data_IF_052535733781
#
_entry.id   IF_052535733781
#
_cell.length_a   1.000
_cell.length_b   1.000
_cell.length_c   1.000
_cell.angle_alpha   90.00
_cell.angle_beta   90.00
_cell.angle_gamma   90.00
#
_symmetry.space_group_name_H-M   'P 1'
#
loop_
_entity.id
_entity.type
_entity.pdbx_description
1 polymer ?
#
# COMPACT_ATOMS: atom_id res chain seq x y z
N UNK A 1 13.83 2.58 -6.29
CA UNK A 1 12.84 3.43 -7.59
C UNK A 1 12.90 1.64 -8.38
N UNK A 2 11.60 1.47 -9.22
CA UNK A 2 11.79 0.27 -10.39
C UNK A 2 12.17 0.90 -11.60
N UNK A 3 12.85 0.97 -12.51
CA UNK A 3 13.24 1.07 -13.40
C UNK A 3 12.92 2.79 -13.64
N UNK A 4 13.50 3.83 -12.52
CA UNK A 4 13.40 5.14 -12.24
C UNK A 4 11.83 5.73 -12.00
N UNK A 5 10.99 4.60 -11.47
CA UNK A 5 9.46 5.22 -10.99
C UNK A 5 9.41 4.77 -9.67
N UNK A 6 8.44 5.10 -8.85
CA UNK A 6 8.28 5.21 -7.55
C UNK A 6 7.41 3.73 -7.59
N UNK A 7 8.08 2.93 -6.69
CA UNK A 7 7.31 1.92 -6.03
C UNK A 7 5.86 1.40 -5.68
N UNK A 8 5.00 2.40 -5.79
CA UNK A 8 3.76 2.66 -5.49
C UNK A 8 3.48 2.49 -7.12
N UNK A 9 3.74 2.85 -7.91
CA UNK A 9 3.03 2.75 -9.18
C UNK A 9 3.17 1.60 -9.73
N UNK A 10 4.15 0.72 -9.21
CA UNK A 10 3.32 -0.80 -9.31
C UNK A 10 2.59 -1.62 -8.77
N UNK A 11 1.89 -1.14 -7.87
CA UNK A 11 0.77 -2.00 -7.07
C UNK A 11 -0.49 -1.86 -8.28
N UNK A 12 -1.07 -3.03 -8.31
CA UNK A 12 -2.31 -2.74 -8.91
C UNK A 12 -3.30 -3.27 -8.24
N UNK A 13 -4.98 -3.09 -8.47
CA UNK A 13 -5.77 -3.36 -8.15
C UNK A 13 -6.11 -4.53 -8.26
N UNK A 14 -6.19 -5.60 -9.26
CA UNK A 14 -5.93 -6.85 -9.84
C UNK A 14 -5.23 -7.81 -8.90
N UNK A 15 -4.27 -7.76 -8.39
CA UNK A 15 -3.06 -8.62 -7.71
C UNK A 15 -3.96 -8.23 -6.30
N UNK A 16 -4.47 -6.62 -5.60
CA UNK A 16 -4.29 -6.73 -4.22
C UNK A 16 -5.70 -7.45 -4.34
N UNK A 17 -6.46 -7.75 -4.98
CA UNK A 17 -8.16 -8.22 -4.67
C UNK A 17 -7.92 -9.93 -4.98
N UNK A 18 -7.03 -10.13 -5.40
CA UNK A 18 -6.61 -11.72 -5.66
C UNK A 18 -6.23 -12.80 -4.48
N UNK A 19 -6.52 -12.25 -3.19
CA UNK A 19 -5.96 -12.62 -2.54
C UNK A 19 -5.02 -13.69 -2.00
N UNK A 20 -4.19 -13.25 -3.14
CA UNK A 20 -2.37 -13.71 -2.86
C UNK A 20 -1.64 -12.49 -3.08
N UNK A 21 -2.02 -11.42 -2.45
CA UNK A 21 -1.16 -10.04 -2.56
C UNK A 21 -0.31 -10.21 -1.80
N UNK A 22 -0.36 -10.81 -0.56
CA UNK A 22 0.99 -10.68 0.54
C UNK A 22 2.58 -11.92 -0.64
N UNK A 23 1.97 -12.86 -0.86
CA UNK A 23 2.78 -14.00 -1.91
C UNK A 23 3.71 -13.34 -2.97
N UNK A 24 2.43 -12.64 -3.86
CA UNK A 24 3.19 -11.88 -4.79
C UNK A 24 3.89 -10.91 -4.29
N UNK A 25 3.43 -10.21 -3.39
CA UNK A 25 4.06 -8.77 -3.13
C UNK A 25 5.75 -8.70 -2.44
N UNK A 26 5.70 -10.33 -1.39
CA UNK A 26 7.12 -10.88 -1.49
C UNK A 26 7.74 -11.05 -2.26
N UNK A 27 7.31 -12.02 -2.87
CA UNK A 27 8.38 -12.50 -4.18
C UNK A 27 8.56 -11.66 -5.16
N UNK A 28 7.98 -10.37 -5.17
CA UNK A 28 8.29 -9.86 -6.39
C UNK A 28 9.43 -8.74 -5.51
N UNK A 29 8.93 -8.56 -4.09
CA UNK A 29 10.18 -7.33 -3.27
C UNK A 29 11.65 -8.25 -3.51
N UNK A 30 11.40 -9.32 -2.39
CA UNK A 30 12.26 -10.01 -2.47
C UNK A 30 13.29 -10.05 -3.78
N UNK A 31 12.40 -10.38 -5.35
CA UNK A 31 13.36 -10.95 -6.48
C UNK A 31 14.57 -9.35 -6.85
N UNK A 32 13.19 -8.23 -6.75
CA UNK A 32 14.20 -6.92 -7.25
C UNK A 32 15.14 -6.58 -6.22
N UNK A 33 15.21 -7.12 -4.61
CA UNK A 33 16.26 -6.29 -3.55
C UNK A 33 17.55 -7.64 -3.50
N UNK A 34 17.47 -9.12 -4.53
CA UNK A 34 18.42 -9.94 -4.50
C UNK A 34 18.86 -9.41 -6.00
N UNK A 35 18.26 -8.79 -6.84
CA UNK A 35 19.09 -8.17 -8.25
C UNK A 35 19.76 -7.53 -7.91
N UNK A 36 19.66 -6.66 -6.71
CA UNK A 36 20.82 -5.62 -6.35
C UNK A 36 21.94 -5.73 -5.64
N UNK A 37 21.35 -6.29 -4.86
CA UNK A 37 22.84 -7.15 -3.25
C UNK A 37 22.01 -8.61 -3.16
N UNK A 38 23.20 -9.33 -3.17
CA UNK A 38 22.74 -10.51 -2.04
C UNK A 38 22.42 -10.60 -0.89
N UNK A 39 21.78 -10.20 0.02
CA UNK A 39 20.88 -10.30 1.61
C UNK A 39 22.04 -11.46 1.83
N UNK A 40 21.70 -12.48 1.75
CA UNK A 40 22.33 -13.84 2.30
C UNK A 40 23.89 -13.44 2.47
N UNK A 41 24.76 -13.35 1.35
CA UNK A 41 26.07 -13.41 1.54
C UNK A 41 26.21 -12.04 1.69
N UNK A 42 25.67 -11.09 2.03
CA UNK A 42 25.86 -9.53 2.28
C UNK A 42 25.55 -10.00 4.11
N UNK A 43 24.81 -10.68 4.80
CA UNK A 43 24.90 -10.83 6.06
C UNK A 43 23.59 -10.00 6.92
N UNK A 44 22.78 -9.37 5.47
CA UNK A 44 21.53 -8.50 5.82
C UNK A 44 20.19 -9.16 5.48
N UNK A 45 20.29 -10.55 5.18
CA UNK A 45 18.91 -11.25 5.17
C UNK A 45 18.30 -10.81 6.15
N UNK A 46 16.64 -10.64 6.13
CA UNK A 46 16.02 -10.14 7.02
C UNK A 46 15.14 -11.68 7.71
N UNK A 47 15.10 -11.72 8.72
CA UNK A 47 14.00 -12.86 9.45
C UNK A 47 12.64 -13.12 8.75
N UNK A 48 12.12 -11.50 8.43
CA UNK A 48 11.02 -11.72 8.33
C UNK A 48 10.62 -11.17 6.68
N UNK A 49 9.48 -11.92 5.68
CA UNK A 49 9.22 -11.33 4.88
C UNK A 49 9.18 -9.92 4.61
N UNK A 50 8.90 -9.11 3.64
CA UNK A 50 8.68 -7.79 3.01
C UNK A 50 7.20 -7.14 3.87
N UNK A 51 6.53 -8.23 3.12
CA UNK A 51 5.12 -7.75 4.18
C UNK A 51 4.88 -7.93 5.79
N UNK A 52 5.48 -7.83 6.45
CA UNK A 52 5.74 -7.97 7.81
C UNK A 52 6.98 -7.41 8.71
N UNK A 53 8.11 -6.73 7.57
CA UNK A 53 9.05 -6.21 8.43
C UNK A 53 8.80 -5.15 7.62
N UNK A 54 9.38 -3.49 8.03
CA UNK A 54 9.79 -2.50 7.85
C UNK A 54 11.02 -2.76 6.95
N UNK A 55 10.70 -2.36 5.69
CA UNK A 55 11.64 -2.55 4.98
C UNK A 55 12.12 -1.06 4.14
N UNK A 56 13.69 -0.84 4.06
CA UNK A 56 14.27 0.87 3.66
C UNK A 56 14.47 0.67 1.74
N UNK A 57 13.75 1.69 1.38
CA UNK A 57 13.81 1.72 0.10
C UNK A 57 14.83 2.40 -0.54
N UNK A 58 16.28 2.44 -0.81
CA UNK A 58 16.90 3.65 -1.29
C UNK A 58 17.98 2.78 -2.15
N UNK A 59 18.69 3.53 -3.12
CA UNK A 59 19.60 2.91 -4.10
C UNK A 59 20.66 2.89 -4.07
N UNK A 60 21.11 4.01 -2.78
CA UNK A 60 22.68 4.53 -2.47
C UNK A 60 23.25 3.39 -1.48
N UNK A 61 22.52 2.60 -0.73
CA UNK A 61 22.68 2.22 0.54
C UNK A 61 23.93 1.11 0.00
N UNK A 62 23.45 0.28 -1.14
CA UNK A 62 23.94 -1.00 -2.04
C UNK A 62 25.82 -0.21 -2.49
N UNK A 63 25.70 0.38 -2.76
CA UNK A 63 26.68 1.22 -3.02
C UNK A 63 27.93 1.34 -2.00
N UNK A 64 27.19 1.78 -0.90
CA UNK A 64 27.91 2.23 0.35
C UNK A 64 28.39 0.76 0.96
N UNK A 65 27.39 0.02 0.98
CA UNK A 65 27.81 -1.59 1.76
C UNK A 65 29.06 -1.65 1.22
N UNK A 66 29.06 -2.12 -0.84
CA UNK A 66 29.91 -3.12 -1.06
C UNK A 66 31.15 -1.98 -1.14
N UNK A 67 31.19 -0.97 -1.11
CA UNK A 67 32.49 -0.12 -1.38
C UNK A 67 32.93 0.31 0.44
N UNK A 68 32.64 -0.24 1.48
CA UNK A 68 33.15 -0.56 2.67
C UNK A 68 32.98 0.86 3.60
N UNK A 69 31.93 1.96 3.18
CA UNK A 69 31.63 3.53 3.26
C UNK A 69 30.62 2.73 4.78
N UNK A 70 29.87 1.76 4.75
CA UNK A 70 28.77 1.60 5.73
C UNK A 70 29.51 -0.43 5.79
N UNK A 71 29.51 -0.52 7.35
CA UNK A 71 29.84 -2.11 8.11
C UNK A 71 28.51 -1.80 8.70
N UNK A 72 27.73 -3.58 8.39
CA UNK A 72 27.03 -3.69 9.68
C UNK A 72 27.25 -4.52 10.64
N UNK A 73 26.62 -4.16 11.76
CA UNK A 73 26.59 -4.63 13.14
C UNK A 73 25.73 -5.64 13.48
N UNK A 74 25.55 -6.64 14.59
CA UNK A 74 24.47 -6.86 15.13
C UNK A 74 24.27 -5.57 16.55
N UNK A 75 23.31 -6.59 17.37
CA UNK A 75 22.68 -5.84 18.34
C UNK A 75 23.69 -4.90 19.63
N UNK A 76 23.59 -3.44 19.48
CA UNK A 76 24.44 -3.20 20.53
C UNK A 76 23.71 -3.34 21.62
N UNK A 77 25.15 -3.64 22.50
CA UNK A 77 24.61 -4.55 23.93
C UNK A 77 25.47 -3.13 25.01
N UNK A 78 26.15 -2.39 24.95
CA UNK A 78 26.44 -1.55 25.50
C UNK A 78 27.29 -0.04 24.98
N UNK A 79 27.22 1.33 25.05
CA UNK A 79 28.27 2.08 25.23
C UNK A 79 29.51 2.34 25.97
N UNK A 80 30.71 2.37 25.95
CA UNK A 80 31.76 2.44 26.37
C UNK A 80 32.78 3.25 26.53
N UNK A 81 32.70 4.69 26.82
CA UNK A 81 32.92 5.82 26.40
C UNK A 81 32.54 6.23 24.89
N UNK A 82 33.82 6.24 24.02
CA UNK A 82 33.43 6.64 22.36
C UNK A 82 33.18 5.34 21.94
N UNK A 83 33.39 4.24 22.40
CA UNK A 83 33.45 2.66 22.04
C UNK A 83 32.16 2.11 22.06
N UNK A 84 31.44 1.24 20.66
CA UNK A 84 30.31 0.80 20.90
C UNK A 84 30.86 -0.92 21.16
N UNK A 85 30.20 -1.65 21.81
CA UNK A 85 30.17 -2.91 21.89
C UNK A 85 28.86 -3.86 21.71
N UNK A 86 29.14 -4.38 20.72
CA UNK A 86 28.03 -5.14 20.19
C UNK A 86 27.73 -6.49 21.17
N UNK A 87 26.42 -7.67 20.98
CA UNK A 87 26.25 -8.50 21.57
C UNK A 87 27.08 -9.70 21.01
N UNK A 88 27.69 -9.92 20.05
CA UNK A 88 28.80 -11.49 19.48
C UNK A 88 29.93 -10.76 20.24
N UNK A 89 30.33 -9.84 20.93
CA UNK A 89 31.62 -8.93 21.17
C UNK A 89 32.60 -8.12 20.38
N UNK A 90 32.26 -7.72 19.20
CA UNK A 90 32.29 -6.82 18.27
C UNK A 90 33.11 -5.95 18.99
N UNK A 91 33.53 -5.33 18.89
CA UNK A 91 34.01 -3.50 19.55
C UNK A 91 34.02 -2.79 18.25
N UNK A 92 33.60 -1.57 18.23
CA UNK A 92 34.33 -0.53 17.21
C UNK A 92 34.60 0.57 18.24
N UNK A 93 35.87 1.41 18.19
CA UNK A 93 36.36 2.14 18.99
C UNK A 93 36.49 3.65 18.07
N UNK A 94 36.26 5.06 19.36
CA UNK A 94 36.30 6.22 18.44
C UNK A 94 35.41 6.55 17.47
N UNK A 95 34.09 6.29 18.08
CA UNK A 95 33.18 6.98 17.98
C UNK A 95 33.04 8.33 17.94
N UNK A 96 32.63 9.05 16.84
CA UNK A 96 32.44 10.34 17.17
C UNK A 96 30.58 10.57 17.34
N UNK A 97 30.13 10.58 16.88
CA UNK A 97 28.62 10.45 17.26
C UNK A 97 27.79 8.64 17.07
N UNK A 98 26.54 9.13 17.66
CA UNK A 98 25.68 7.99 18.11
C UNK A 98 24.39 8.43 17.16
N UNK A 99 23.62 8.14 16.20
CA UNK A 99 22.53 8.20 15.14
C UNK A 99 21.50 7.67 16.12
N UNK A 100 20.07 7.80 17.14
CA UNK A 100 19.47 6.80 17.34
C UNK A 100 17.82 6.84 16.24
N UNK A 101 18.08 5.85 15.41
CA UNK A 101 17.11 5.79 14.67
C UNK A 101 16.09 4.58 14.71
N UNK A 102 15.68 4.50 16.40
CA UNK A 102 14.81 3.28 17.02
C UNK A 102 13.85 3.28 16.36
N UNK A 103 13.34 4.46 15.83
CA UNK A 103 11.90 4.77 15.51
C UNK A 103 10.66 6.27 16.31
N UNK A 104 9.44 6.09 16.59
CA UNK A 104 8.91 7.06 17.48
C UNK A 104 7.73 6.43 18.16
N UNK A 105 7.05 7.14 19.41
CA UNK A 105 5.86 6.25 19.59
C UNK A 105 5.13 7.49 19.57
N UNK A 106 3.49 7.06 18.71
CA UNK A 106 3.38 8.08 19.14
C UNK A 106 2.42 8.62 20.39
N UNK A 107 2.34 9.79 20.47
CA UNK A 107 2.09 10.56 21.80
C UNK A 107 0.70 11.54 21.24
N UNK A 108 -0.25 11.50 22.14
CA UNK A 108 -1.54 11.95 21.81
C UNK A 108 -1.88 12.78 23.38
N UNK A 109 -1.08 13.51 23.97
CA UNK A 109 -0.86 14.81 24.98
C UNK A 109 -1.78 15.72 25.34
N UNK A 110 -2.40 15.88 23.93
CA UNK A 110 -3.27 16.97 24.05
C UNK A 110 -5.09 16.07 23.73
N UNK A 111 -4.74 14.80 23.99
CA UNK A 111 -6.84 14.19 24.49
C UNK A 111 -6.24 14.07 26.43
N UNK A 112 -7.59 13.97 26.30
CA UNK A 112 -8.23 13.86 28.21
C UNK A 112 -7.27 12.16 28.49
N UNK A 113 -6.99 12.15 29.50
CA UNK A 113 -6.00 11.59 30.12
C UNK A 113 -6.57 10.09 30.12
N UNK A 114 -8.24 10.02 30.49
CA UNK A 114 -9.31 8.75 30.66
C UNK A 114 -9.39 8.51 29.14
N UNK A 115 -9.26 9.02 27.79
CA UNK A 115 -9.22 8.55 26.38
C UNK A 115 -8.04 7.83 26.29
N UNK A 116 -6.45 8.17 26.84
CA UNK A 116 -5.75 7.48 26.89
C UNK A 116 -5.09 6.37 27.17
N UNK A 117 -5.67 6.03 28.03
CA UNK A 117 -5.74 4.61 29.22
C UNK A 117 -6.06 3.71 28.41
N UNK A 118 -6.99 3.63 27.71
CA UNK A 118 -7.27 2.84 27.01
C UNK A 118 -7.12 2.94 24.99
N UNK A 119 -6.14 3.62 24.72
CA UNK A 119 -6.30 4.10 23.57
C UNK A 119 -5.65 2.81 22.97
N UNK A 120 -4.53 1.93 23.31
CA UNK A 120 -4.07 0.83 22.92
C UNK A 120 -5.36 -0.20 22.60
N UNK A 121 -6.20 -0.21 23.57
CA UNK A 121 -7.66 -0.85 23.51
C UNK A 121 -8.70 -0.93 22.50
N UNK A 122 -8.76 0.69 22.56
CA UNK A 122 -9.33 1.35 21.57
C UNK A 122 -9.63 0.63 20.07
N UNK A 123 -11.04 0.02 19.73
CA UNK A 123 -11.03 -0.42 18.62
C UNK A 123 -11.53 1.04 17.59
N UNK A 124 -10.75 1.14 17.01
CA UNK A 124 -11.03 2.30 15.81
C UNK A 124 -12.16 1.59 14.50
N UNK A 125 -13.16 1.85 14.21
CA UNK A 125 -14.15 1.31 12.67
C UNK A 125 -12.97 2.13 11.95
N UNK A 126 -12.49 1.92 10.70
CA UNK A 126 -11.68 2.31 9.64
C UNK A 126 -10.86 3.01 10.35
N UNK A 127 -9.84 2.74 11.20
CA UNK A 127 -8.77 3.47 11.97
C UNK A 127 -9.39 5.04 11.91
N UNK A 128 -10.34 5.20 12.05
CA UNK A 128 -11.31 6.33 12.07
C UNK A 128 -12.03 6.73 13.81
N UNK A 129 -13.39 5.72 14.34
CA UNK A 129 -14.12 6.06 14.73
C UNK A 129 -13.85 5.16 16.04
N UNK A 130 -13.80 5.65 17.27
CA UNK A 130 -14.03 4.97 18.63
C UNK A 130 -15.67 4.36 18.15
N UNK A 131 -15.00 2.72 18.14
CA UNK A 131 -16.38 1.97 18.26
C UNK A 131 -17.22 1.79 19.86
N UNK A 132 -16.55 2.12 20.89
CA UNK A 132 -16.72 2.38 22.21
C UNK A 132 -17.58 3.69 22.43
N UNK A 133 -17.60 5.04 21.52
CA UNK A 133 -18.10 6.05 21.91
C UNK A 133 -19.57 5.90 20.90
N UNK A 134 -20.75 6.28 21.98
CA UNK A 134 -22.42 6.57 21.71
C UNK A 134 -22.55 7.82 20.71
N UNK A 135 -21.25 9.02 20.70
CA UNK A 135 -21.92 9.84 19.90
C UNK A 135 -21.41 10.23 18.84
N UNK A 136 -19.95 9.56 18.91
CA UNK A 136 -19.22 9.76 17.52
C UNK A 136 -18.59 11.12 16.97
N UNK A 137 -18.39 11.75 17.96
CA UNK A 137 -17.97 13.18 18.16
C UNK A 137 -16.48 12.80 17.33
N UNK A 138 -15.41 12.32 17.71
CA UNK A 138 -14.51 12.03 18.04
C UNK A 138 -13.99 11.26 16.54
N UNK A 139 -13.03 11.26 15.67
CA UNK A 139 -12.31 10.85 14.79
C UNK A 139 -10.94 11.36 14.51
N UNK A 140 -9.98 9.50 14.38
CA UNK A 140 -8.58 9.94 13.93
C UNK A 140 -8.51 9.72 12.46
N UNK A 141 -7.38 10.88 12.24
CA UNK A 141 -7.26 10.56 10.58
C UNK A 141 -5.62 10.88 10.37
N UNK A 142 -5.52 9.34 10.13
CA UNK A 142 -4.02 8.89 9.86
C UNK A 142 -3.40 8.57 11.04
N UNK A 143 -3.98 7.78 12.19
CA UNK A 143 -3.24 7.25 13.28
C UNK A 143 -3.16 5.59 12.48
N UNK A 144 -2.41 5.38 11.83
CA UNK A 144 -1.51 4.51 11.14
C UNK A 144 -0.74 4.33 10.10
N UNK A 145 0.57 3.42 10.58
CA UNK A 145 1.36 3.20 9.80
C UNK A 145 1.11 2.27 9.28
N UNK A 146 1.95 2.47 7.70
CA UNK A 146 1.18 1.90 6.44
C UNK A 146 2.35 1.53 5.19
N UNK A 147 2.01 0.46 4.45
CA UNK A 147 2.97 0.18 2.95
C UNK A 147 2.47 0.71 2.11
N UNK A 148 2.90 1.91 1.36
CA UNK A 148 2.39 2.68 0.33
C UNK A 148 2.24 4.41 0.80
N UNK A 149 1.55 4.77 -0.44
CA UNK A 149 1.30 5.96 0.33
C UNK A 149 -0.02 5.97 0.91
N UNK A 150 0.22 7.07 2.14
CA UNK A 150 -0.55 7.02 3.43
C UNK A 150 -1.33 8.11 2.81
N UNK A 151 -1.09 9.08 2.17
CA UNK A 151 -2.00 10.49 1.76
C UNK A 151 -3.06 10.07 1.16
N UNK A 152 -3.46 9.31 0.49
CA UNK A 152 -4.62 8.77 -0.57
C UNK A 152 -5.23 8.41 0.73
N UNK A 153 -4.61 7.13 1.84
CA UNK A 153 -5.87 6.71 2.84
C UNK A 153 -6.42 8.06 3.80
N UNK A 154 -5.62 8.95 3.91
CA UNK A 154 -5.95 9.74 4.79
C UNK A 154 -6.84 10.63 4.23
N UNK A 155 -6.94 11.07 3.04
CA UNK A 155 -7.92 11.98 2.11
C UNK A 155 -9.20 11.09 1.85
N UNK A 156 -9.01 9.88 2.13
CA UNK A 156 -10.49 8.75 2.43
C UNK A 156 -10.97 9.16 3.48
N UNK A 157 -10.00 8.58 4.82
CA UNK A 157 -10.61 8.79 6.17
C UNK A 157 -11.03 10.23 6.25
N UNK A 158 -10.46 11.64 5.59
CA UNK A 158 -10.88 12.96 6.07
C UNK A 158 -12.54 13.27 5.25
N UNK A 159 -12.41 12.17 4.33
CA UNK A 159 -14.40 12.55 3.31
C UNK A 159 -14.71 11.88 3.88
N UNK A 160 -14.57 10.63 4.47
CA UNK A 160 -15.79 9.86 5.26
C UNK A 160 -16.42 10.40 6.26
N UNK A 161 -15.39 10.82 7.17
CA UNK A 161 -15.53 11.07 8.45
C UNK A 161 -15.87 12.77 8.46
N UNK A 162 -15.92 13.28 7.39
CA UNK A 162 -17.03 14.87 6.72
C UNK A 162 -18.17 14.58 6.59
N UNK A 163 -18.72 13.34 5.83
CA UNK A 163 -19.95 13.19 5.90
C UNK A 163 -20.48 12.20 6.91
N UNK A 164 -20.10 11.70 7.56
CA UNK A 164 -20.15 11.24 8.77
C UNK A 164 -21.09 12.67 10.09
N UNK A 165 -20.26 13.31 10.41
CA UNK A 165 -19.63 14.19 11.10
C UNK A 165 -21.55 15.55 10.46
N UNK A 166 -21.73 15.46 8.94
CA UNK A 166 -22.54 16.15 8.21
C UNK A 166 -23.39 15.93 8.26
N UNK A 167 -23.76 14.60 9.02
CA UNK A 167 -24.90 13.57 9.02
C UNK A 167 -25.37 12.90 7.65
N UNK A 168 -24.77 13.26 6.56
CA UNK A 168 -25.07 12.58 5.20
C UNK A 168 -24.49 11.49 5.19
N UNK A 169 -23.87 10.20 5.72
CA UNK A 169 -23.64 9.03 5.71
C UNK A 169 -23.82 9.03 7.66
N UNK A 170 -24.30 7.80 7.57
CA UNK A 170 -24.38 6.92 8.95
C UNK A 170 -22.91 6.10 9.31
N UNK A 171 -23.05 5.49 10.34
CA UNK A 171 -21.75 4.67 10.80
C UNK A 171 -22.55 3.04 11.03
N UNK A 172 -22.26 2.61 10.19
CA UNK A 172 -22.54 0.91 10.29
C UNK A 172 -22.93 0.69 11.71
N UNK A 173 -24.13 -0.75 11.33
CA UNK A 173 -24.34 -1.03 13.14
C UNK A 173 -22.90 -1.95 13.95
N UNK A 174 -23.16 -1.35 15.63
CA UNK A 174 -21.63 -1.90 16.34
C UNK A 174 -21.23 -3.20 15.69
N UNK A 175 -22.04 -4.04 15.60
CA UNK A 175 -21.55 -5.41 14.94
C UNK A 175 -20.70 -5.51 14.02
N UNK A 176 -21.08 -5.01 12.83
CA UNK A 176 -20.26 -4.48 11.61
C UNK A 176 -19.20 -3.86 11.76
N UNK A 177 -19.44 -2.83 12.83
CA UNK A 177 -17.71 -2.14 12.93
C UNK A 177 -17.06 -3.07 13.78
N UNK A 178 -17.23 -3.79 14.61
CA UNK A 178 -16.48 -4.80 15.57
C UNK A 178 -15.88 -5.71 14.69
N UNK A 179 -16.54 -6.45 13.81
CA UNK A 179 -16.15 -7.19 12.69
C UNK A 179 -14.69 -6.44 11.92
N UNK A 180 -14.94 -5.20 11.59
CA UNK A 180 -14.12 -4.57 10.81
C UNK A 180 -12.50 -3.92 11.38
N UNK A 181 -12.89 -3.65 12.85
CA UNK A 181 -11.69 -3.79 13.50
C UNK A 181 -11.01 -4.59 14.13
N UNK A 182 -12.14 -5.90 14.04
CA UNK A 182 -11.04 -7.36 14.22
C UNK A 182 -9.79 -7.66 12.83
N UNK A 183 -10.87 -7.72 11.81
CA UNK A 183 -10.30 -8.12 11.02
C UNK A 183 -9.22 -7.08 10.48
N UNK A 184 -8.98 -6.13 10.37
CA UNK A 184 -7.88 -4.69 10.32
C UNK A 184 -6.59 -5.17 11.62
N UNK A 185 -7.48 -5.61 12.52
CA UNK A 185 -6.40 -5.70 14.01
C UNK A 185 -5.86 -7.25 13.63
N UNK A 186 -5.92 -8.27 13.38
CA UNK A 186 -5.60 -9.32 12.81
C UNK A 186 -4.95 -9.23 11.53
N UNK A 187 -5.08 -8.29 10.63
CA UNK A 187 -4.67 -8.12 9.60
C UNK A 187 -2.76 -7.62 9.58
N UNK A 188 -2.84 -6.38 11.00
CA UNK A 188 -2.24 -5.16 10.72
C UNK A 188 -1.02 -5.85 12.03
N UNK A 189 -1.92 -6.92 12.94
CA UNK A 189 -0.70 -7.26 14.28
C UNK A 189 0.12 -8.67 13.79
N UNK A 190 0.03 -8.67 12.75
CA UNK A 190 1.69 -9.15 12.68
C UNK A 190 3.18 -9.27 12.51
N UNK A 191 3.38 -7.87 13.20
CA UNK A 191 4.52 -6.81 12.78
C UNK A 191 4.26 -6.79 15.02
N UNK A 192 5.09 -7.78 15.43
CA UNK A 192 4.77 -8.28 16.97
C UNK A 192 5.63 -7.05 17.59
N UNK A 193 6.63 -6.45 17.15
CA UNK A 193 7.64 -5.57 17.70
C UNK A 193 7.21 -4.25 17.61
N UNK A 194 5.90 -3.39 16.98
CA UNK A 194 5.43 -2.46 17.43
C UNK A 194 3.66 -2.32 17.95
N UNK A 195 3.99 -1.98 19.57
CA UNK A 195 2.90 -1.59 20.11
C UNK A 195 1.41 -0.73 19.13
N UNK A 196 1.57 0.37 18.63
CA UNK A 196 0.85 1.45 17.91
C UNK A 196 0.88 1.53 16.85
N UNK A 197 1.59 0.97 15.77
CA UNK A 197 1.25 1.16 14.48
C UNK A 197 0.78 -0.41 13.56
N UNK A 198 0.17 -0.13 13.10
CA UNK A 198 -0.96 -0.94 12.39
C UNK A 198 -0.65 -0.52 10.83
N UNK A 199 0.40 -2.03 10.83
CA UNK A 199 1.32 -2.04 9.33
C UNK A 199 -0.03 -2.31 8.17
N UNK A 200 -0.56 -0.97 7.84
CA UNK A 200 -1.76 -0.89 7.15
C UNK A 200 -1.76 -1.21 5.70
N UNK A 201 -2.23 -2.97 4.36
CA UNK A 201 -2.08 -2.66 3.25
C UNK A 201 -2.85 -1.65 2.82
N UNK A 202 -2.54 -0.39 2.84
CA UNK A 202 -2.81 0.85 2.12
C UNK A 202 -4.11 0.91 1.33
N UNK A 203 -3.36 0.62 0.04
CA UNK A 203 -4.41 0.19 -0.99
C UNK A 203 -5.88 -0.52 -0.97
N UNK A 204 -5.29 -1.89 -0.35
CA UNK A 204 -6.64 -2.45 -0.04
C UNK A 204 -7.39 -1.82 1.04
N UNK A 205 -6.84 -1.32 2.23
CA UNK A 205 -7.74 -0.44 2.93
C UNK A 205 -8.47 0.86 2.20
N UNK A 206 -7.45 1.50 1.15
CA UNK A 206 -8.12 2.44 0.72
C UNK A 206 -9.90 2.24 0.02
N UNK A 207 -9.82 0.98 -0.40
CA UNK A 207 -10.74 0.40 -1.95
C UNK A 207 -12.06 0.24 -0.65
N UNK A 208 -12.29 -0.11 0.72
CA UNK A 208 -12.84 -0.87 1.71
C UNK A 208 -13.72 0.86 1.90
N UNK A 209 -12.90 2.21 1.85
CA UNK A 209 -13.23 3.60 2.47
C UNK A 209 -14.01 3.62 1.44
N UNK A 210 -13.63 3.73 0.22
CA UNK A 210 -13.95 4.21 -1.28
C UNK A 210 -15.25 3.58 -1.53
N UNK A 211 -15.65 2.51 -0.77
CA UNK A 211 -17.15 1.62 -0.85
C UNK A 211 -18.01 2.10 -0.23
N UNK A 212 -17.61 2.55 1.08
CA UNK A 212 -18.41 3.09 2.06
C UNK A 212 -18.89 4.82 1.55
N UNK A 213 -17.76 5.03 0.74
CA UNK A 213 -18.51 6.40 0.50
C UNK A 213 -18.68 6.18 -1.48
N UNK A 214 -19.55 5.08 -1.49
CA UNK A 214 -19.76 5.24 -2.88
C UNK A 214 -18.85 5.71 -4.05
N UNK A 215 -18.01 5.69 -3.75
CA UNK A 215 -16.82 5.96 -4.75
C UNK A 215 -15.91 5.30 -5.26
N UNK A 216 -15.99 3.76 -5.18
CA UNK A 216 -15.14 2.80 -5.56
C UNK A 216 -15.31 2.29 -7.21
N UNK A 217 -13.91 2.60 -7.62
CA UNK A 217 -13.78 2.90 -9.76
C UNK A 217 -14.25 0.79 -9.97
N UNK A 218 -15.49 0.64 -9.72
CA UNK A 218 -15.73 -0.99 -9.85
C UNK A 218 -15.14 -1.07 -11.21
N UNK A 219 -14.46 -2.43 -11.40
CA UNK A 219 -14.22 -2.69 -12.94
C UNK A 219 -15.65 -2.64 -13.84
N UNK A 220 -16.83 -3.19 -13.91
CA UNK A 220 -17.48 -3.20 -14.79
C UNK A 220 -17.93 -2.36 -14.98
N UNK A 221 -18.69 -1.65 -13.84
CA UNK A 221 -18.74 -0.07 -14.33
C UNK A 221 -18.16 0.91 -14.92
N UNK A 222 -16.71 0.63 -14.86
CA UNK A 222 -16.07 1.74 -15.76
C UNK A 222 -15.74 0.76 -17.10
N UNK A 223 -15.87 -0.35 -17.29
CA UNK A 223 -15.88 -1.14 -18.28
C UNK A 223 -16.88 -0.53 -19.28
N UNK A 224 -18.09 -0.43 -18.88
CA UNK A 224 -18.97 0.37 -19.95
C UNK A 224 -18.87 1.68 -20.23
N UNK A 225 -18.40 2.41 -18.75
CA UNK A 225 -17.84 4.24 -19.51
C UNK A 225 -16.70 4.27 -20.33
N UNK A 226 -15.76 3.64 -20.23
CA UNK A 226 -14.35 3.57 -20.93
C UNK A 226 -13.51 2.40 -20.49
N UNK A 227 -13.31 1.44 -21.48
CA UNK A 227 -12.89 0.12 -21.24
C UNK A 227 -11.52 0.42 -21.09
N UNK A 228 -10.92 1.76 -21.86
CA UNK A 228 -9.27 1.74 -21.69
C UNK A 228 -9.04 2.13 -19.96
N UNK A 229 -9.82 2.99 -19.88
CA UNK A 229 -9.98 3.56 -18.41
C UNK A 229 -9.61 2.86 -17.53
N UNK A 230 -11.10 1.24 -17.33
CA UNK A 230 -10.96 0.32 -16.74
C UNK A 230 -9.89 -0.57 -16.29
N UNK A 231 -9.17 -0.86 -17.38
CA UNK A 231 -7.70 -1.71 -17.75
C UNK A 231 -6.89 -0.92 -16.95
N UNK A 232 -6.60 0.22 -17.05
CA UNK A 232 -5.96 1.10 -16.54
C UNK A 232 -6.10 1.20 -15.01
N UNK A 233 -7.16 0.81 -14.47
CA UNK A 233 -7.23 1.41 -13.27
C UNK A 233 -7.35 0.23 -12.40
N UNK A 234 -7.65 -0.87 -13.02
CA UNK A 234 -6.90 -2.34 -12.49
C UNK A 234 -6.00 -2.92 -12.59
N UNK A 235 -5.66 -3.35 -13.99
CA UNK A 235 -3.97 -3.58 -14.24
C UNK A 235 -2.68 -2.18 -14.03
N UNK A 236 -3.28 -1.49 -14.21
CA UNK A 236 -2.37 -0.35 -13.79
C UNK A 236 -1.74 0.27 -12.61
N UNK A 237 -1.41 1.02 -12.32
CA UNK A 237 -0.97 1.76 -11.29
C UNK A 237 -2.66 2.21 -10.35
N UNK A 238 -2.04 2.56 -8.60
CA UNK A 238 -3.54 2.87 -8.27
C UNK A 238 -2.70 4.49 -7.98
N UNK A 239 -3.86 5.05 -8.21
CA UNK A 239 -3.77 7.07 -7.87
C UNK A 239 -5.13 7.36 -7.07
N UNK A 240 -4.88 8.10 -6.60
CA UNK A 240 -6.09 9.02 -5.63
C UNK A 240 -7.02 9.92 -6.83
N UNK A 241 -6.87 10.06 -8.06
CA UNK A 241 -7.70 10.40 -8.78
C UNK A 241 -8.82 8.89 -9.04
N UNK A 242 -8.39 8.17 -8.98
CA UNK A 242 -9.60 7.10 -9.00
C UNK A 242 -10.55 6.65 -8.33
N UNK A 243 -10.44 7.38 -7.22
CA UNK A 243 -11.87 7.85 -5.90
C UNK A 243 -12.79 9.16 -6.52
N UNK A 244 -12.14 9.62 -7.51
CA UNK A 244 -12.85 11.02 -8.00
C UNK A 244 -14.07 10.28 -9.63
N UNK A 245 -13.53 9.31 -10.03
CA UNK A 245 -14.26 8.88 -11.19
C UNK A 245 -15.37 8.86 -10.80
N UNK A 246 -16.41 8.07 -10.19
CA UNK A 246 -17.29 7.81 -9.66
C UNK A 246 -17.90 8.24 -8.48
N UNK A 247 -19.08 8.44 -8.46
CA UNK A 247 -19.64 8.40 -6.98
C UNK A 247 -20.38 9.75 -6.55
N UNK A 248 -20.52 10.00 -5.26
CA UNK A 248 -20.79 11.38 -4.73
C UNK A 248 -18.80 12.41 -4.80
N UNK A 249 -19.08 13.30 -5.02
CA UNK A 249 -17.92 14.28 -5.57
C UNK A 249 -17.45 13.73 -6.34
N UNK A 250 -17.58 13.56 -7.90
CA UNK A 250 -16.98 13.05 -8.58
C UNK A 250 -16.74 14.53 -9.54
N UNK A 251 -15.32 14.09 -9.96
CA UNK A 251 -15.04 14.90 -10.95
C UNK A 251 -13.94 13.73 -12.62
N UNK A 252 -15.37 13.70 -13.53
CA UNK A 252 -14.97 12.47 -14.04
C UNK A 252 -13.73 12.88 -15.52
N UNK A 253 -13.94 13.95 -15.77
CA UNK A 253 -12.99 14.68 -16.76
C UNK A 253 -11.78 14.78 -16.27
N UNK A 254 -11.15 15.56 -15.14
CA UNK A 254 -10.61 15.51 -14.28
C UNK A 254 -9.85 14.68 -13.97
N UNK A 255 -10.64 13.90 -13.49
CA UNK A 255 -9.49 12.82 -12.80
C UNK A 255 -9.30 11.29 -13.85
N UNK A 256 -10.32 11.36 -15.07
CA UNK A 256 -9.80 10.22 -16.02
C UNK A 256 -8.37 10.90 -16.66
N UNK A 257 -8.16 12.42 -16.93
CA UNK A 257 -7.31 13.15 -17.37
C UNK A 257 -6.32 12.86 -16.93
N UNK A 258 -6.11 12.52 -15.22
CA UNK A 258 -4.82 12.62 -14.52
C UNK A 258 -4.75 10.93 -14.22
N UNK A 259 -5.63 10.14 -14.19
CA UNK A 259 -5.50 8.82 -14.21
C UNK A 259 -4.64 8.01 -15.69
N UNK A 260 -5.12 8.77 -17.17
CA UNK A 260 -4.15 8.53 -18.33
C UNK A 260 -2.90 8.83 -18.64
N UNK A 261 -2.96 10.16 -17.49
CA UNK A 261 -1.70 11.06 -17.64
C UNK A 261 -0.36 10.87 -16.84
N UNK A 262 -1.01 10.37 -15.33
CA UNK A 262 -0.36 10.51 -14.26
C UNK A 262 1.25 9.77 -14.14
N UNK A 263 0.85 8.49 -15.11
CA UNK A 263 2.10 7.52 -15.23
C UNK A 263 3.46 8.26 -16.28
N UNK A 264 3.06 9.28 -17.26
CA UNK A 264 3.61 9.66 -18.00
C UNK A 264 4.50 11.07 -17.15
N UNK A 265 3.31 11.42 -16.17
CA UNK A 265 3.87 12.97 -15.39
C UNK A 265 4.69 12.96 -14.27
N UNK A 266 4.50 11.28 -13.99
CA UNK A 266 5.55 10.64 -13.01
C UNK A 266 6.74 10.24 -13.13
N UNK A 267 6.96 10.90 -14.69
CA UNK A 267 8.56 10.54 -15.25
C UNK A 267 8.92 11.84 -15.82
N UNK A 268 8.35 13.11 -15.38
CA UNK A 268 8.64 14.63 -15.76
C UNK A 268 9.50 14.71 -15.40
N UNK A 269 9.80 14.77 -14.45
CA UNK A 269 11.50 15.25 -13.68
C UNK A 269 12.68 14.56 -14.54
N UNK A 270 12.51 13.37 -15.16
CA UNK A 270 13.75 12.46 -16.06
C UNK A 270 13.56 13.33 -17.64
N UNK A 271 12.50 13.98 -17.74
CA UNK A 271 12.44 14.75 -19.36
C UNK A 271 13.27 16.28 -19.25
N UNK A 272 14.02 16.51 -18.51
CA UNK A 272 14.85 17.70 -18.33
C UNK A 272 16.29 17.57 -19.36
N UNK A 273 16.48 16.88 -19.20
CA UNK A 273 17.65 16.34 -20.14
C UNK A 273 17.59 16.21 -21.45
N UNK A 274 17.90 17.92 -22.01
CA UNK A 274 17.51 18.44 -23.32
C UNK A 274 18.28 17.19 -24.19
N UNK A 275 18.22 16.18 -24.33
CA UNK A 275 19.07 14.94 -24.77
C UNK A 275 18.28 15.06 -26.37
N UNK A 276 18.73 14.78 -27.40
CA UNK A 276 18.66 15.24 -28.86
C UNK A 276 17.38 13.55 -29.19
N UNK A 277 15.97 13.93 -29.77
CA UNK A 277 15.26 13.25 -30.27
C UNK A 277 15.58 11.48 -30.98
N UNK A 278 17.23 12.23 -31.05
CA UNK A 278 17.69 10.93 -32.10
C UNK A 278 18.49 9.65 -32.06
N UNK A 279 18.12 8.86 -31.56
CA UNK A 279 18.88 7.89 -31.03
C UNK A 279 18.22 6.84 -30.27
N UNK A 280 16.99 6.70 -29.60
CA UNK A 280 16.53 5.67 -29.12
C UNK A 280 15.59 4.76 -30.46
N UNK A 281 16.42 4.03 -31.11
CA UNK A 281 15.78 2.83 -31.82
C UNK A 281 14.57 2.52 -30.93
N UNK A 282 13.37 2.98 -31.32
CA UNK A 282 12.06 2.31 -31.22
C UNK A 282 11.78 0.52 -31.05
N UNK A 283 12.15 0.44 -30.23
CA UNK A 283 12.49 -0.72 -29.56
C UNK A 283 10.46 -1.26 -30.18
N UNK A 284 10.38 -1.88 -31.46
CA UNK A 284 8.64 -2.24 -32.11
C UNK A 284 8.57 -3.75 -30.92
N UNK A 285 8.57 -2.88 -29.89
CA UNK A 285 7.66 -4.38 -28.93
C UNK A 285 6.41 -4.12 -29.71
N UNK A 286 6.44 -5.67 -29.75
CA UNK A 286 5.06 -6.50 -30.58
C UNK A 286 3.83 -6.00 -29.98
N UNK A 287 3.17 -4.74 -29.81
CA UNK A 287 2.55 -4.04 -29.20
C UNK A 287 0.82 -4.30 -29.14
N UNK A 288 0.97 -5.76 -30.85
CA UNK A 288 -0.18 -5.66 -31.29
C UNK A 288 -0.67 -7.33 -30.81
N UNK A 289 0.55 -8.05 -30.43
CA UNK A 289 -0.56 -9.34 -29.65
C UNK A 289 -0.74 -9.61 -28.39
N UNK A 290 -0.67 -8.75 -27.59
CA UNK A 290 -1.12 -8.05 -26.09
C UNK A 290 -2.47 -7.96 -26.36
N UNK A 291 -2.85 -7.09 -26.96
CA UNK A 291 -4.58 -6.18 -27.33
C UNK A 291 -5.69 -7.59 -27.44
N UNK A 292 -5.30 -9.01 -28.29
CA UNK A 292 -6.04 -9.66 -29.19
C UNK A 292 -6.20 -11.07 -27.47
N UNK A 293 -5.10 -10.84 -26.88
CA UNK A 293 -5.32 -11.71 -26.06
C UNK A 293 -6.03 -11.65 -24.50
N UNK A 294 -6.04 -9.99 -24.67
CA UNK A 294 -7.21 -9.51 -23.22
C UNK A 294 -8.52 -9.11 -23.50
N UNK A 295 -8.51 -8.98 -25.13
CA UNK A 295 -10.02 -9.30 -25.23
C UNK A 295 -10.52 -10.65 -25.48
N UNK A 296 -10.03 -11.72 -25.72
CA UNK A 296 -10.39 -13.08 -25.73
C UNK A 296 -10.44 -13.59 -24.57
N UNK A 297 -9.48 -13.26 -23.25
CA UNK A 297 -9.56 -13.71 -21.97
C UNK A 297 -10.47 -13.80 -20.97
N UNK A 298 -11.77 -12.41 -21.19
CA UNK A 298 -12.89 -12.16 -20.23
C UNK A 298 -13.83 -13.23 -20.89
N UNK A 299 -13.74 -12.87 -22.65
CA UNK A 299 -14.39 -13.87 -23.13
C UNK A 299 -14.86 -14.97 -23.17
N UNK A 300 -13.85 -15.83 -22.52
CA UNK A 300 -13.44 -16.93 -22.46
C UNK A 300 -13.62 -17.57 -21.10
N UNK A 301 -13.22 -16.50 -19.97
CA UNK A 301 -13.66 -16.66 -19.05
C UNK A 301 -15.76 -16.65 -18.51
N UNK A 302 -16.21 -15.57 -19.60
CA UNK A 302 -17.64 -15.32 -19.72
C UNK A 302 -17.91 -16.89 -20.44
N UNK A 303 -17.62 -17.32 -21.32
CA UNK A 303 -18.08 -18.36 -21.76
C UNK A 303 -17.76 -19.98 -20.98
N UNK A 304 -16.76 -19.93 -19.78
CA UNK A 304 -16.51 -21.18 -18.98
C UNK A 304 -17.54 -20.63 -18.26
N UNK A 305 -17.79 -19.62 -17.40
CA UNK A 305 -19.25 -19.48 -16.11
C UNK A 305 -20.41 -19.64 -17.30
N UNK A 306 -20.34 -19.37 -17.94
CA UNK A 306 -21.92 -19.99 -18.77
C UNK A 306 -21.89 -21.31 -18.94
N UNK A 307 -20.92 -21.92 -19.61
CA UNK A 307 -21.05 -23.44 -19.19
C UNK A 307 -21.04 -24.18 -18.21
N UNK A 308 -20.62 -23.10 -17.15
CA UNK A 308 -20.70 -23.62 -15.40
C UNK A 308 -22.24 -23.80 -15.02
N UNK A 309 -22.39 -22.72 -15.37
CA UNK A 309 -23.78 -21.90 -15.39
C UNK A 309 -24.94 -22.98 -15.25
N UNK A 310 -24.78 -23.31 -17.29
CA UNK A 310 -25.74 -24.20 -17.43
C UNK A 310 -25.78 -25.84 -17.25
N UNK A 311 -24.68 -26.04 -16.91
CA UNK A 311 -24.10 -27.30 -16.40
C UNK A 311 -24.47 -27.63 -14.78
N UNK A 312 -24.44 -26.29 -14.13
CA UNK A 312 -25.32 -26.17 -12.83
C UNK A 312 -26.90 -26.46 -12.63
N UNK A 313 -27.36 -25.84 -13.38
CA UNK A 313 -29.10 -25.99 -14.16
C UNK A 313 -29.60 -27.30 -14.59
N UNK A 314 -28.61 -27.61 -15.42
CA UNK A 314 -28.94 -29.18 -16.11
C UNK A 314 -28.54 -30.25 -14.70
N UNK A 315 -27.87 -29.67 -14.04
CA UNK A 315 -27.61 -30.75 -13.11
C UNK A 315 -28.57 -30.90 -11.88
N UNK A 316 -29.58 -29.77 -11.88
CA UNK A 316 -30.50 -29.82 -10.61
C UNK A 316 -32.15 -30.42 -11.25
N UNK A 317 -31.81 -30.87 -12.58
CA UNK A 317 -33.09 -31.56 -13.23
C UNK A 317 -33.28 -33.35 -13.19
N UNK A 318 -32.19 -33.69 -12.50
CA UNK A 318 -32.48 -34.99 -12.30
C UNK A 318 -32.01 -35.48 -10.72
#
# INVERSE_FOLDING_TARGET
>A
MSGGRPLDTCKKRSVIHSGNSDLITNRNFMKEAQNRLDHVTSGICPSLPPTKSAFMIGDTIYTALMSGQIKTYGHLAKIDGCDAVFQDGTRVTGLDAIVLCTGYEPEYSFLDQDLLQDFDKMGLFKLVFPIDEDKHTLGFIGAFGGIGATGPVSELQSRYSAKIFAGKLSLPPIDVMRADVQFWTNACTRNRHRKYYHFLPCSLFQDTIAKLLGVFPGFWRLLILDPVLAYRCWYGPMFSAQYRLLGPDSNWKQARDICNTAYTEGCLSLRHSKLPKEGIAKSKGNKRRYIVVVCCLPLLACAVYFNCLISYIAGVRT
#
